data_IF_194177769267
#
_entry.id   IF_194177769267
#
_cell.length_a   1.000
_cell.length_b   1.000
_cell.length_c   1.000
_cell.angle_alpha   90.00
_cell.angle_beta   90.00
_cell.angle_gamma   90.00
#
_symmetry.space_group_name_H-M   'P 1'
#
loop_
_entity.id
_entity.type
_entity.pdbx_description
1 polymer ?
#
# COMPACT_ATOMS: atom_id res chain seq x y z
N UNK A 1 -8.38 12.16 13.38
CA UNK A 1 -7.85 10.16 13.61
C UNK A 1 -8.64 9.28 12.65
N UNK A 2 -7.47 8.70 12.43
CA UNK A 2 -7.95 8.03 11.39
C UNK A 2 -8.84 6.62 11.14
N UNK A 3 -9.66 6.26 12.95
CA UNK A 3 -10.61 5.65 13.11
C UNK A 3 -11.97 6.32 12.80
N UNK A 4 -11.72 7.46 13.10
CA UNK A 4 -13.19 8.33 12.97
C UNK A 4 -13.51 8.85 11.18
N UNK A 5 -12.11 8.73 10.29
CA UNK A 5 -12.33 9.04 9.02
C UNK A 5 -12.52 7.81 8.49
N UNK A 6 -12.20 6.74 8.62
CA UNK A 6 -12.84 5.48 8.12
C UNK A 6 -14.34 4.48 8.80
N UNK A 7 -14.40 5.27 9.81
CA UNK A 7 -15.75 4.62 10.88
C UNK A 7 -16.31 3.79 10.49
N UNK A 8 -16.91 4.02 9.08
CA UNK A 8 -18.05 3.34 8.19
C UNK A 8 -17.32 2.14 7.13
N UNK A 9 -16.22 2.56 6.85
CA UNK A 9 -15.44 1.09 6.08
C UNK A 9 -15.23 0.12 6.74
N UNK A 10 -14.93 0.02 8.33
CA UNK A 10 -15.08 -1.38 8.45
C UNK A 10 -16.40 -1.36 10.23
N UNK A 11 -16.00 -3.02 10.76
CA UNK A 11 -17.02 -3.15 11.69
C UNK A 11 -16.27 -4.04 12.71
N UNK A 12 -16.76 -4.38 13.72
CA UNK A 12 -16.43 -5.42 14.81
C UNK A 12 -17.24 -6.43 14.80
N UNK A 13 -16.88 -7.26 14.46
CA UNK A 13 -17.20 -8.67 14.22
C UNK A 13 -16.60 -9.61 15.30
N UNK A 14 -17.74 -10.21 16.04
CA UNK A 14 -17.41 -11.54 16.74
C UNK A 14 -17.43 -12.67 16.14
N UNK A 15 -16.06 -13.15 16.56
CA UNK A 15 -15.93 -14.88 16.19
C UNK A 15 -16.36 -15.83 17.85
N UNK A 16 -16.87 -17.12 17.62
CA UNK A 16 -16.82 -17.70 18.29
C UNK A 16 -15.58 -19.00 18.18
N UNK A 17 -14.63 -19.24 18.91
CA UNK A 17 -13.46 -20.17 18.31
C UNK A 17 -13.76 -21.34 18.98
N UNK A 18 -13.64 -22.38 18.94
CA UNK A 18 -13.77 -23.97 18.69
C UNK A 18 -13.33 -24.06 20.35
N UNK A 19 -12.83 -23.42 20.85
CA UNK A 19 -12.52 -23.52 22.91
C UNK A 19 -13.82 -23.05 23.24
N UNK A 20 -14.78 -22.25 22.27
CA UNK A 20 -15.97 -22.01 22.99
C UNK A 20 -15.52 -20.19 23.52
N UNK A 21 -14.74 -19.31 23.37
CA UNK A 21 -14.37 -18.36 23.91
C UNK A 21 -14.60 -17.00 22.81
N UNK A 22 -15.28 -16.25 22.99
CA UNK A 22 -16.10 -15.04 22.35
C UNK A 22 -14.84 -14.22 22.07
N UNK A 23 -14.12 -13.86 20.64
CA UNK A 23 -12.80 -13.27 20.00
C UNK A 23 -13.86 -11.95 19.07
N UNK A 24 -13.40 -10.72 19.48
CA UNK A 24 -13.62 -9.58 18.87
C UNK A 24 -12.60 -9.12 17.81
N UNK A 25 -12.77 -9.03 16.67
CA UNK A 25 -12.17 -8.74 15.43
C UNK A 25 -12.51 -7.27 14.62
N UNK A 26 -11.65 -6.59 13.89
CA UNK A 26 -12.15 -5.86 12.80
C UNK A 26 -12.62 -6.62 11.39
N UNK A 27 -13.51 -6.59 10.79
CA UNK A 27 -14.36 -6.93 9.92
C UNK A 27 -14.66 -5.84 8.79
N UNK A 28 -13.55 -5.72 7.49
CA UNK A 28 -13.68 -4.74 6.35
C UNK A 28 -14.53 -5.22 5.31
N UNK A 29 -15.92 -4.57 4.96
CA UNK A 29 -16.71 -5.33 4.11
C UNK A 29 -16.27 -5.21 2.97
N UNK A 30 -16.30 -6.44 1.92
CA UNK A 30 -15.16 -6.39 0.85
C UNK A 30 -16.55 -6.82 -0.28
N UNK A 31 -16.61 -5.54 -1.23
CA UNK A 31 -18.20 -5.11 -1.89
C UNK A 31 -17.71 -5.44 -3.62
N UNK A 32 -18.69 -5.60 -4.07
CA UNK A 32 -18.19 -5.50 -5.84
C UNK A 32 -18.23 -4.04 -6.56
N UNK A 33 -16.94 -4.00 -7.20
CA UNK A 33 -16.30 -2.62 -7.62
C UNK A 33 -17.92 -2.01 -8.23
N UNK A 34 -18.89 -2.49 -9.66
CA UNK A 34 -19.60 -1.76 -9.65
C UNK A 34 -20.88 -1.66 -9.03
N UNK A 35 -21.01 -2.33 -7.58
CA UNK A 35 -21.97 -2.28 -6.39
C UNK A 35 -21.53 -2.14 -5.30
N UNK A 36 -21.10 -1.33 -4.57
CA UNK A 36 -21.15 -0.79 -3.07
C UNK A 36 -22.25 -1.36 -2.20
N UNK A 37 -22.80 -1.77 -2.50
CA UNK A 37 -23.86 -1.95 -1.35
C UNK A 37 -24.20 -3.55 -1.42
N UNK A 38 -23.40 -3.91 -2.70
CA UNK A 38 -23.60 -5.49 -2.32
C UNK A 38 -21.96 -6.47 -1.67
N UNK A 39 -21.62 -6.10 -0.75
CA UNK A 39 -20.93 -7.27 0.52
C UNK A 39 -21.03 -8.73 -0.33
N UNK A 40 -19.99 -9.22 -0.45
CA UNK A 40 -19.94 -10.44 -1.08
C UNK A 40 -18.75 -11.20 -0.40
N UNK A 41 -18.29 -10.41 0.64
CA UNK A 41 -17.17 -10.96 1.80
C UNK A 41 -16.71 -9.89 2.55
N UNK A 42 -15.99 -10.33 3.50
CA UNK A 42 -15.03 -9.68 4.71
C UNK A 42 -13.47 -9.76 4.45
N UNK A 43 -12.76 -9.11 4.61
CA UNK A 43 -11.42 -9.18 5.25
C UNK A 43 -11.17 -9.11 6.64
N UNK A 44 -10.45 -9.98 7.28
CA UNK A 44 -10.92 -9.87 8.77
C UNK A 44 -9.21 -9.68 9.52
N UNK A 45 -9.51 -8.85 10.78
CA UNK A 45 -8.18 -8.70 11.44
C UNK A 45 -8.29 -9.14 12.49
N UNK A 46 -7.75 -9.73 13.28
CA UNK A 46 -7.48 -9.95 14.58
C UNK A 46 -6.51 -9.45 15.55
N UNK A 47 -6.75 -9.43 16.68
CA UNK A 47 -5.84 -9.03 17.79
C UNK A 47 -4.60 -10.05 17.87
N UNK A 48 -3.15 -9.68 17.87
CA UNK A 48 -1.80 -10.22 18.55
C UNK A 48 -2.92 -10.56 20.12
N UNK A 49 -2.65 -11.81 20.41
CA UNK A 49 -2.28 -11.73 21.93
C UNK A 49 -1.21 -11.65 22.41
N UNK A 50 -1.39 -10.74 23.74
CA UNK A 50 -0.25 -10.42 25.00
C UNK A 50 0.83 -11.41 25.07
N UNK A 51 0.22 -12.80 24.82
CA UNK A 51 1.21 -14.11 25.29
C UNK A 51 2.19 -14.45 23.93
N UNK A 52 2.16 -13.86 23.06
CA UNK A 52 3.20 -13.85 21.91
C UNK A 52 3.12 -15.13 20.72
N UNK A 53 1.66 -15.95 20.83
CA UNK A 53 2.01 -17.50 20.68
C UNK A 53 0.76 -17.61 19.69
N UNK A 54 -0.12 -16.30 19.26
CA UNK A 54 -0.68 -16.87 18.06
C UNK A 54 -1.00 -15.43 17.15
N UNK A 55 -0.21 -15.15 16.01
CA UNK A 55 -0.52 -14.34 15.08
C UNK A 55 -2.25 -15.05 14.47
N UNK A 56 -2.70 -13.94 14.93
CA UNK A 56 -4.17 -14.40 14.08
C UNK A 56 -4.25 -14.27 12.49
N UNK A 57 -4.15 -15.49 11.85
CA UNK A 57 -4.30 -15.06 10.78
C UNK A 57 -5.32 -14.24 10.33
N UNK A 58 -4.44 -13.36 9.13
CA UNK A 58 -5.36 -12.52 8.17
C UNK A 58 -6.16 -13.26 7.56
N UNK A 59 -7.76 -13.70 7.07
CA UNK A 59 -8.70 -14.09 7.47
C UNK A 59 -9.72 -13.51 5.70
N UNK A 60 -9.29 -13.87 4.69
CA UNK A 60 -10.84 -13.33 4.03
C UNK A 60 -11.77 -14.18 3.68
N UNK A 61 -13.16 -13.62 4.46
CA UNK A 61 -13.89 -14.62 4.75
C UNK A 61 -15.29 -14.22 3.51
N UNK A 62 -15.64 -15.39 2.85
CA UNK A 62 -17.21 -15.08 2.22
C UNK A 62 -16.93 -14.76 0.86
N UNK A 63 -15.65 -14.28 0.34
CA UNK A 63 -15.07 -13.33 -1.00
C UNK A 63 -14.73 -14.60 -2.48
N UNK A 64 -16.01 -15.92 -2.31
CA UNK A 64 -15.99 -16.89 -2.76
C UNK A 64 -15.73 -16.75 -4.39
N UNK A 65 -16.18 -15.61 -4.80
CA UNK A 65 -16.02 -15.16 -6.39
C UNK A 65 -14.67 -14.46 -6.75
N UNK A 66 -13.84 -14.25 -5.89
CA UNK A 66 -12.62 -13.53 -5.97
C UNK A 66 -12.81 -11.94 -6.25
N UNK A 67 -14.56 -11.73 -6.23
CA UNK A 67 -14.81 -10.05 -7.30
C UNK A 67 -14.28 -8.84 -6.35
N UNK A 68 -14.97 -9.47 -4.94
CA UNK A 68 -14.79 -8.29 -4.29
C UNK A 68 -13.69 -7.87 -3.32
N UNK A 69 -13.67 -6.50 -2.89
CA UNK A 69 -12.87 -5.42 -2.68
C UNK A 69 -13.00 -4.50 -1.87
N UNK A 70 -12.31 -4.57 -0.59
CA UNK A 70 -12.59 -3.47 -0.23
C UNK A 70 -12.52 -1.99 -0.45
N UNK A 71 -13.32 -0.95 -0.16
CA UNK A 71 -13.45 0.19 -0.77
C UNK A 71 -13.60 1.64 0.29
N UNK A 72 -12.93 2.81 0.24
CA UNK A 72 -12.81 3.58 0.75
C UNK A 72 -12.42 4.91 0.48
N UNK A 73 -12.93 6.04 1.24
CA UNK A 73 -12.69 7.44 0.69
C UNK A 73 -12.38 7.91 2.10
N UNK A 74 -12.25 8.60 2.41
CA UNK A 74 -12.17 9.79 3.58
C UNK A 74 -13.13 10.92 3.02
N UNK A 75 -13.07 11.38 2.08
CA UNK A 75 -14.23 12.41 1.22
C UNK A 75 -15.07 11.52 0.59
N UNK A 76 -15.43 10.71 0.86
CA UNK A 76 -16.84 9.87 0.06
C UNK A 76 -16.57 9.78 -1.36
N UNK A 77 -15.49 9.75 -2.45
CA UNK A 77 -15.43 9.94 -3.28
C UNK A 77 -15.87 8.64 -3.89
N UNK A 78 -16.72 8.60 -4.93
CA UNK A 78 -17.05 7.24 -5.85
C UNK A 78 -15.84 6.74 -6.79
N UNK A 79 -15.86 5.27 -6.52
CA UNK A 79 -14.82 4.62 -7.26
C UNK A 79 -14.53 5.21 -8.67
N UNK A 80 -15.86 5.84 -10.13
CA UNK A 80 -15.70 6.47 -10.93
C UNK A 80 -15.52 7.87 -10.84
N UNK A 81 -15.49 8.30 -10.01
CA UNK A 81 -15.00 9.57 -9.64
C UNK A 81 -13.77 10.22 -9.57
N UNK A 82 -13.18 9.23 -9.20
CA UNK A 82 -11.42 9.00 -8.18
C UNK A 82 -10.69 9.70 -9.07
N UNK A 83 -9.49 10.59 -8.75
CA UNK A 83 -8.64 10.93 -9.60
C UNK A 83 -7.86 10.19 -9.46
N UNK A 84 -7.37 9.20 -8.17
CA UNK A 84 -6.31 8.92 -7.39
C UNK A 84 -6.66 7.32 -6.58
N UNK A 85 -6.41 6.72 -7.03
CA UNK A 85 -6.48 5.14 -6.50
C UNK A 85 -5.63 4.32 -5.74
N UNK A 86 -5.44 4.23 -5.03
CA UNK A 86 -4.42 3.58 -4.15
C UNK A 86 -4.80 1.85 -3.57
N UNK A 87 -3.78 0.93 -3.72
CA UNK A 87 -4.16 -0.26 -4.39
C UNK A 87 -3.73 -1.06 -2.92
N UNK A 88 -3.54 -2.00 -1.77
CA UNK A 88 -3.10 -2.65 -0.93
C UNK A 88 -3.66 -4.15 -0.80
N UNK A 89 -2.68 -4.64 -0.30
CA UNK A 89 -3.26 -6.51 -0.14
C UNK A 89 -4.28 -6.09 1.63
N UNK A 90 -4.12 -5.41 2.41
CA UNK A 90 -5.23 -5.18 3.38
C UNK A 90 -5.52 -3.90 3.33
N UNK A 91 -6.74 -3.56 3.97
CA UNK A 91 -7.45 -2.33 4.66
C UNK A 91 -6.86 -1.56 5.37
N UNK A 92 -6.08 -2.48 6.59
CA UNK A 92 -5.45 -1.98 7.67
C UNK A 92 -4.40 -1.44 6.98
N UNK A 93 -3.68 -1.93 5.90
CA UNK A 93 -2.18 -1.27 5.29
C UNK A 93 -2.72 0.05 4.82
N UNK A 94 -3.66 0.03 4.19
CA UNK A 94 -4.41 1.21 3.59
C UNK A 94 -4.52 2.47 4.97
N UNK A 95 -5.37 1.97 5.94
CA UNK A 95 -5.96 2.94 6.96
C UNK A 95 -4.01 3.73 7.66
N UNK A 96 -2.98 3.02 7.78
CA UNK A 96 -2.32 2.91 8.05
C UNK A 96 -0.98 3.95 6.77
N UNK A 97 -1.57 3.87 6.13
CA UNK A 97 -0.53 3.98 4.49
C UNK A 97 -1.33 5.84 5.06
N UNK A 98 -2.44 6.07 4.64
CA UNK A 98 -3.43 7.32 5.24
C UNK A 98 -3.51 8.28 6.48
N UNK A 99 -2.91 7.33 7.41
CA UNK A 99 -2.50 8.21 9.06
C UNK A 99 -0.87 8.53 8.60
N UNK A 100 0.33 7.63 7.94
CA UNK A 100 1.48 8.32 8.10
C UNK A 100 1.49 9.29 6.86
N UNK A 101 0.24 9.57 6.21
CA UNK A 101 0.71 10.46 4.91
C UNK A 101 -0.26 11.89 5.19
N UNK A 102 -1.15 11.63 5.44
CA UNK A 102 -2.49 12.93 5.61
C UNK A 102 -2.10 14.20 5.90
N UNK A 103 -1.26 13.82 6.75
CA UNK A 103 -0.91 15.68 7.36
C UNK A 103 0.26 15.99 6.11
N UNK A 104 0.72 15.76 5.20
CA UNK A 104 1.81 15.81 4.11
C UNK A 104 1.06 16.17 2.79
N UNK A 105 0.43 14.94 2.40
CA UNK A 105 -0.93 15.53 1.03
C UNK A 105 -2.30 15.23 1.35
N UNK A 106 -2.68 16.46 0.70
CA UNK A 106 -4.44 16.72 1.04
C UNK A 106 -4.77 15.86 0.07
N UNK A 107 -4.35 15.86 -1.04
CA UNK A 107 -4.96 14.73 -2.14
C UNK A 107 -5.48 13.68 -1.82
N UNK A 108 -4.57 12.68 -0.68
CA UNK A 108 -5.46 11.48 -0.26
C UNK A 108 -6.71 11.83 0.98
N UNK A 109 -7.26 13.00 0.84
CA UNK A 109 -8.87 13.48 1.36
C UNK A 109 -10.02 12.65 0.15
N UNK A 110 -9.44 13.01 -1.22
CA UNK A 110 -10.19 12.48 -2.32
C UNK A 110 -9.78 11.22 -2.99
N UNK A 111 -8.63 10.64 -2.10
CA UNK A 111 -8.51 9.52 -3.03
C UNK A 111 -9.41 8.42 -2.80
N UNK A 112 -9.35 7.20 -2.99
CA UNK A 112 -10.34 5.79 -3.14
C UNK A 112 -9.11 4.87 -2.90
N UNK A 113 -9.32 4.36 -1.67
CA UNK A 113 -8.48 3.04 -1.24
C UNK A 113 -8.85 1.93 -1.69
N UNK A 114 -7.90 1.07 -2.38
CA UNK A 114 -8.85 -0.23 -2.15
C UNK A 114 -7.44 -1.78 -1.86
N UNK A 115 -8.23 -2.08 -0.85
CA UNK A 115 -7.57 -3.25 -0.33
C UNK A 115 -8.15 -4.81 -1.13
N UNK A 116 -7.48 -5.55 -1.91
CA UNK A 116 -7.42 -6.97 -2.45
C UNK A 116 -7.96 -8.01 -1.25
N UNK A 117 -7.69 -8.10 0.13
CA UNK A 117 -7.76 -8.75 1.18
C UNK A 117 -6.91 -10.04 1.14
N UNK A 118 -5.04 -9.92 0.34
CA UNK A 118 -4.72 -11.17 0.32
C UNK A 118 -4.06 -10.15 -1.33
N UNK A 119 -3.66 -11.60 -1.85
CA UNK A 119 -3.54 -11.90 -3.23
C UNK A 119 -4.37 -11.29 -4.39
N UNK A 120 -4.06 -10.21 -5.22
CA UNK A 120 -5.09 -9.47 -5.87
C UNK A 120 -5.61 -10.73 -6.99
N UNK A 121 -6.63 -10.77 -7.55
CA UNK A 121 -7.39 -11.82 -8.69
C UNK A 121 -7.80 -10.73 -9.87
N UNK A 122 -8.22 -11.41 -10.47
CA UNK A 122 -7.72 -10.70 -12.07
C UNK A 122 -8.84 -9.89 -12.18
N UNK A 123 -10.65 -10.49 -11.91
CA UNK A 123 -11.75 -9.95 -11.28
C UNK A 123 -11.56 -8.82 -11.06
N UNK A 124 -11.30 -8.60 -9.63
CA UNK A 124 -10.56 -7.48 -8.64
C UNK A 124 -10.49 -6.55 -9.17
N UNK A 125 -9.22 -6.97 -9.73
CA UNK A 125 -8.30 -5.64 -10.50
C UNK A 125 -9.00 -5.14 -11.55
N UNK A 126 -9.65 -5.84 -12.53
CA UNK A 126 -10.33 -5.72 -13.85
C UNK A 126 -11.81 -4.71 -13.23
N UNK A 127 -12.67 -5.48 -12.55
CA UNK A 127 -13.35 -4.58 -11.79
C UNK A 127 -13.35 -3.20 -11.43
N UNK A 128 -11.99 -3.35 -10.95
CA UNK A 128 -12.22 -1.66 -10.35
C UNK A 128 -11.55 -0.73 -11.33
N UNK A 129 -10.85 -1.37 -12.31
CA UNK A 129 -9.78 -1.07 -13.73
C UNK A 129 -10.74 -0.21 -14.56
N UNK A 130 -11.82 -0.73 -14.68
CA UNK A 130 -12.71 -0.58 -15.81
C UNK A 130 -13.67 0.90 -15.30
N UNK A 131 -13.92 1.23 -13.91
CA UNK A 131 -14.33 2.18 -13.38
C UNK A 131 -13.43 3.40 -13.04
N UNK A 132 -12.17 3.37 -13.59
CA UNK A 132 -11.31 3.98 -12.60
C UNK A 132 -10.35 4.58 -13.57
N UNK A 133 -10.20 3.68 -15.07
CA UNK A 133 -9.22 4.47 -15.99
C UNK A 133 -9.66 5.57 -16.54
N UNK A 134 -9.47 6.72 -16.42
CA UNK A 134 -8.02 7.08 -16.37
C UNK A 134 -7.64 7.75 -15.36
N UNK A 135 -7.73 7.42 -14.06
CA UNK A 135 -7.24 7.58 -12.70
C UNK A 135 -5.99 7.38 -12.64
N UNK A 136 -5.28 8.14 -11.41
CA UNK A 136 -4.00 7.74 -11.03
C UNK A 136 -3.73 6.74 -10.45
N UNK A 137 -3.09 5.44 -10.96
CA UNK A 137 -3.30 3.68 -10.03
C UNK A 137 -2.12 4.07 -9.15
N UNK A 138 -1.77 4.26 -7.98
CA UNK A 138 -0.93 3.75 -7.04
C UNK A 138 -1.19 2.37 -6.49
N UNK A 139 0.59 1.54 -6.65
CA UNK A 139 0.42 0.52 -6.04
C UNK A 139 1.36 0.69 -4.58
N UNK A 140 0.90 -0.30 -3.92
CA UNK A 140 0.87 0.41 -2.46
C UNK A 140 1.26 -1.10 -1.93
N UNK A 141 1.04 -2.05 -1.96
CA UNK A 141 1.50 -3.52 -1.38
C UNK A 141 3.27 -3.43 -0.91
N UNK A 142 2.96 -4.63 0.01
CA UNK A 142 4.01 -4.62 1.02
C UNK A 142 5.40 -4.65 0.11
N UNK A 143 6.84 -4.66 0.91
CA UNK A 143 7.32 -5.03 -0.22
C UNK A 143 8.35 -6.02 0.00
N UNK A 144 7.45 -7.19 0.65
CA UNK A 144 8.33 -8.37 0.44
C UNK A 144 7.92 -9.30 -0.95
N UNK A 145 8.80 -10.32 -0.98
CA UNK A 145 8.49 -11.16 -2.35
C UNK A 145 6.85 -11.43 -2.80
N UNK A 146 6.09 -11.54 -1.80
CA UNK A 146 4.36 -11.59 -2.78
C UNK A 146 4.17 -10.58 -3.02
N UNK A 147 4.41 -9.48 -2.07
CA UNK A 147 4.06 -7.84 -2.29
C UNK A 147 4.48 -7.50 -3.94
N UNK A 148 5.47 -7.65 -4.42
CA UNK A 148 5.97 -7.67 -5.53
C UNK A 148 5.38 -8.19 -6.82
N UNK A 149 4.74 -9.78 -6.31
CA UNK A 149 4.27 -10.66 -7.33
C UNK A 149 2.88 -9.55 -7.64
N UNK A 150 2.24 -9.32 -6.72
CA UNK A 150 0.90 -8.59 -6.55
C UNK A 150 1.00 -7.59 -7.34
N UNK A 151 2.27 -6.25 -7.28
CA UNK A 151 2.58 -5.44 -7.71
C UNK A 151 3.00 -5.55 -9.20
N UNK A 152 3.44 -6.62 -9.88
CA UNK A 152 3.46 -7.15 -11.33
C UNK A 152 2.02 -7.48 -11.71
N UNK A 153 1.47 -8.10 -11.34
CA UNK A 153 0.45 -8.62 -11.26
C UNK A 153 -0.77 -7.08 -11.85
N UNK A 154 -0.87 -6.42 -10.56
CA UNK A 154 -1.43 -5.38 -11.13
C UNK A 154 -1.00 -4.36 -12.24
N UNK A 155 0.08 -4.04 -11.92
CA UNK A 155 0.84 -3.02 -12.73
C UNK A 155 0.39 -4.05 -14.61
N UNK A 156 0.34 -5.24 -14.99
CA UNK A 156 0.37 -5.97 -16.08
C UNK A 156 -1.38 -5.91 -16.57
N UNK A 157 -2.14 -6.10 -15.44
CA UNK A 157 -4.15 -5.67 -16.18
C UNK A 157 -4.17 -3.91 -16.08
N UNK A 158 -3.22 -2.86 -15.26
CA UNK A 158 -3.49 -1.89 -15.03
C UNK A 158 -2.90 -1.37 -16.74
N UNK A 159 -1.58 -2.25 -17.63
CA UNK A 159 -1.03 -1.59 -18.72
C UNK A 159 -2.47 -2.21 -20.45
N UNK A 160 -2.95 -3.96 -19.76
CA UNK A 160 -3.88 -4.49 -20.57
C UNK A 160 -4.56 -3.47 -20.55
N UNK A 161 -6.00 -2.71 -19.74
CA UNK A 161 -7.12 -2.06 -19.42
C UNK A 161 -6.37 -0.54 -20.30
N UNK A 162 -5.16 0.00 -20.00
CA UNK A 162 -4.94 1.07 -20.68
C UNK A 162 -5.30 0.64 -22.33
N UNK A 163 -4.14 -0.20 -22.52
CA UNK A 163 -4.39 -0.33 -23.66
C UNK A 163 -5.44 -0.48 -24.97
N UNK A 164 -6.39 -1.59 -23.89
CA UNK A 164 -8.10 -1.78 -24.83
C UNK A 164 -8.87 -0.60 -24.12
N UNK A 165 -8.38 0.66 -23.56
CA UNK A 165 -9.12 1.73 -23.48
C UNK A 165 -8.87 3.13 -24.34
N UNK A 166 -7.59 3.11 -24.88
CA UNK A 166 -7.35 4.21 -25.71
C UNK A 166 -7.09 3.63 -26.79
N UNK A 167 -8.30 4.73 -27.62
CA UNK A 167 -8.29 4.55 -29.37
C UNK A 167 -6.56 4.59 -29.51
N UNK A 168 -6.40 3.60 -30.77
CA UNK A 168 -5.10 3.37 -31.65
C UNK A 168 -5.29 4.70 -32.93
N UNK A 169 -4.49 5.66 -32.52
CA UNK A 169 -4.47 6.35 -32.92
C UNK A 169 -2.94 6.77 -33.63
N UNK A 170 -2.71 7.27 -34.95
CA UNK A 170 -1.59 7.74 -35.18
C UNK A 170 -0.22 8.69 -34.07
N UNK A 171 -1.05 9.26 -33.61
CA UNK A 171 -0.35 10.11 -32.53
C UNK A 171 -0.14 9.90 -31.00
N UNK A 172 -0.82 8.72 -30.92
CA UNK A 172 -0.74 7.80 -29.77
C UNK A 172 -0.17 6.28 -30.17
N UNK A 173 0.05 6.04 -31.10
CA UNK A 173 0.81 4.33 -31.44
C UNK A 173 2.34 4.47 -30.64
N UNK A 174 3.21 5.59 -30.93
CA UNK A 174 4.15 5.11 -30.14
C UNK A 174 4.58 5.04 -28.60
N UNK A 175 3.42 6.05 -28.00
CA UNK A 175 2.91 5.35 -26.30
C UNK A 175 1.91 3.73 -26.57
N UNK A 176 1.07 3.61 -27.12
CA UNK A 176 0.91 2.28 -27.12
C UNK A 176 1.82 1.26 -27.38
N UNK A 177 2.53 1.24 -28.03
CA UNK A 177 4.16 0.43 -28.56
C UNK A 177 4.76 0.31 -27.48
N UNK A 178 5.04 1.67 -26.55
CA UNK A 178 6.07 1.66 -25.17
C UNK A 178 5.21 0.65 -24.29
N UNK A 179 4.05 0.38 -24.10
CA UNK A 179 3.35 -0.33 -22.82
C UNK A 179 3.62 -1.70 -23.59
N UNK A 180 3.71 -2.40 -22.08
CA UNK A 180 4.15 -3.92 -22.88
C UNK A 180 2.65 -4.63 -22.78
N UNK A 181 2.76 -5.73 -23.95
CA UNK A 181 2.06 -6.41 -23.85
C UNK A 181 1.90 -7.87 -22.52
N UNK A 182 0.81 -7.87 -21.85
CA UNK A 182 1.04 -8.42 -20.87
C UNK A 182 1.10 -10.31 -21.25
N UNK A 183 0.91 -10.41 -22.24
CA UNK A 183 1.67 -11.78 -22.73
C UNK A 183 3.08 -12.11 -23.34
N UNK A 184 3.78 -10.78 -23.19
CA UNK A 184 5.11 -11.31 -24.21
C UNK A 184 6.37 -11.03 -22.67
N UNK A 185 5.69 -11.58 -21.18
CA UNK A 185 6.22 -11.42 -20.14
C UNK A 185 6.52 -13.19 -19.70
N UNK A 186 7.89 -13.82 -19.77
CA UNK A 186 8.04 -14.77 -19.04
C UNK A 186 7.58 -14.56 -17.69
N UNK A 187 7.23 -15.85 -16.76
CA UNK A 187 6.67 -16.24 -15.80
C UNK A 187 8.04 -16.06 -14.76
N UNK A 188 9.23 -16.22 -15.31
CA UNK A 188 10.39 -15.80 -14.38
C UNK A 188 11.21 -14.20 -14.65
N UNK A 189 10.48 -13.56 -15.23
CA UNK A 189 11.04 -12.11 -15.23
C UNK A 189 10.63 -11.41 -14.43
N UNK A 190 10.90 -10.82 -13.37
CA UNK A 190 10.71 -10.20 -12.00
C UNK A 190 10.27 -8.98 -12.22
N UNK A 191 10.39 -8.26 -13.36
CA UNK A 191 9.94 -6.90 -13.80
C UNK A 191 9.49 -6.75 -15.29
N UNK A 192 8.14 -5.98 -15.34
CA UNK A 192 7.56 -5.99 -16.35
C UNK A 192 7.86 -4.89 -17.19
N UNK A 193 9.09 -4.97 -17.01
CA UNK A 193 9.68 -3.42 -17.60
C UNK A 193 10.62 -3.77 -18.67
N UNK A 194 10.11 -2.89 -19.66
CA UNK A 194 10.90 -2.76 -20.90
C UNK A 194 12.92 -2.77 -20.59
N UNK A 195 13.42 -4.02 -21.38
CA UNK A 195 14.75 -4.13 -21.47
C UNK A 195 15.46 -2.80 -22.04
N UNK A 196 16.59 -2.48 -20.62
CA UNK A 196 16.78 -0.89 -20.79
C UNK A 196 16.98 -0.65 -19.34
N UNK A 197 17.24 1.04 -19.44
CA UNK A 197 17.77 1.66 -18.25
C UNK A 197 17.03 1.49 -17.18
N UNK A 198 15.40 1.33 -17.05
CA UNK A 198 14.74 0.92 -16.26
C UNK A 198 14.78 0.12 -15.75
N UNK A 199 14.65 -1.28 -16.09
CA UNK A 199 14.91 -2.41 -15.22
C UNK A 199 15.91 -2.60 -14.83
N UNK A 200 17.40 -2.36 -15.34
CA UNK A 200 18.77 -1.97 -14.45
C UNK A 200 18.54 -0.85 -13.41
N UNK A 201 17.53 -0.04 -13.63
CA UNK A 201 17.54 0.78 -12.52
C UNK A 201 16.47 0.59 -10.97
N UNK A 202 15.61 -0.60 -11.44
CA UNK A 202 14.69 -1.57 -11.01
C UNK A 202 16.13 -2.13 -10.31
N UNK A 203 16.73 -3.40 -10.76
CA UNK A 203 17.40 -4.14 -10.26
C UNK A 203 18.31 -3.84 -9.17
N UNK A 204 18.91 -2.66 -9.56
CA UNK A 204 19.95 -1.99 -8.64
C UNK A 204 19.31 -1.22 -7.19
N UNK A 205 18.04 -0.41 -7.25
CA UNK A 205 17.16 -0.47 -6.41
C UNK A 205 16.82 -1.74 -5.21
N UNK A 206 16.61 -2.59 -5.45
CA UNK A 206 16.31 -3.83 -5.61
C UNK A 206 17.68 -4.21 -4.56
N UNK A 207 18.44 -4.61 -5.63
CA UNK A 207 19.80 -5.03 -4.68
C UNK A 207 20.26 -3.71 -3.20
N UNK A 208 20.50 -2.68 -3.49
CA UNK A 208 20.81 -1.73 -2.52
C UNK A 208 19.44 -1.69 -1.52
N UNK A 209 18.46 -1.80 -1.50
CA UNK A 209 17.94 -2.48 -0.48
C UNK A 209 17.83 -3.72 0.12
N UNK A 210 18.31 -4.52 -1.01
CA UNK A 210 18.52 -6.08 0.00
C UNK A 210 19.68 -5.91 1.26
N UNK A 211 20.71 -5.35 0.55
CA UNK A 211 21.91 -4.94 1.56
C UNK A 211 21.55 -3.65 2.78
N UNK A 212 20.74 -3.30 2.73
CA UNK A 212 20.17 -2.07 3.49
C UNK A 212 19.53 -2.59 4.64
N UNK A 213 18.69 -3.94 4.06
CA UNK A 213 18.11 -4.73 5.17
C UNK A 213 18.82 -5.71 5.82
N UNK A 214 19.77 -6.05 4.93
CA UNK A 214 20.97 -7.12 5.95
C UNK A 214 21.46 -6.18 7.09
N UNK A 215 22.23 -5.40 6.69
CA UNK A 215 23.11 -4.27 7.13
C UNK A 215 22.37 -3.52 8.33
N UNK A 216 20.83 -3.09 8.35
CA UNK A 216 20.39 -2.58 9.19
C UNK A 216 19.64 -4.12 10.57
N UNK A 217 19.83 -5.11 10.08
CA UNK A 217 19.48 -6.30 11.14
C UNK A 217 20.86 -6.83 11.24
N UNK A 218 21.91 -6.30 11.06
CA UNK A 218 23.28 -6.70 11.51
C UNK A 218 24.01 -6.05 13.28
N UNK A 219 24.11 -6.36 13.93
CA UNK A 219 24.86 -6.26 15.24
C UNK A 219 26.44 -5.53 14.82
N UNK A 220 26.99 -5.56 13.55
CA UNK A 220 28.12 -5.67 13.76
C UNK A 220 28.50 -4.63 12.72
N UNK A 221 27.47 -4.15 11.79
CA UNK A 221 27.49 -2.85 11.33
C UNK A 221 27.35 -1.59 11.92
N UNK A 222 28.46 -0.70 11.47
CA UNK A 222 28.37 0.43 12.38
C UNK A 222 26.87 1.45 11.96
N UNK A 223 26.52 2.61 12.79
CA UNK A 223 25.07 2.61 12.84
C UNK A 223 25.23 4.17 11.40
N UNK A 224 26.62 4.62 11.16
CA UNK A 224 26.97 5.32 10.47
C UNK A 224 27.06 5.31 8.78
N UNK A 225 27.40 3.49 8.52
CA UNK A 225 27.26 3.02 7.32
C UNK A 225 26.03 2.30 7.19
N UNK A 226 25.66 1.83 8.17
CA UNK A 226 23.47 1.79 7.54
C UNK A 226 23.02 2.67 7.24
N UNK A 227 23.09 3.75 7.93
CA UNK A 227 22.82 5.23 7.34
C UNK A 227 23.35 5.68 5.83
N UNK A 228 24.41 5.69 5.83
CA UNK A 228 25.06 5.27 4.28
C UNK A 228 24.46 4.84 3.00
N UNK A 229 24.28 3.27 3.53
CA UNK A 229 23.71 2.45 2.88
C UNK A 229 21.87 2.67 2.55
N UNK A 230 21.09 3.28 3.56
CA UNK A 230 19.76 3.56 3.55
C UNK A 230 19.88 5.09 2.33
N UNK A 231 20.87 5.86 2.42
CA UNK A 231 20.76 6.88 1.59
C UNK A 231 20.81 6.63 0.12
N UNK A 232 22.27 5.79 -0.27
CA UNK A 232 22.55 5.10 -1.62
C UNK A 232 20.87 4.11 -2.09
N UNK A 233 20.13 3.37 -1.33
CA UNK A 233 18.79 3.05 -1.46
C UNK A 233 18.05 4.26 -1.79
N UNK A 234 18.20 4.94 -1.23
CA UNK A 234 17.25 6.00 -1.53
C UNK A 234 17.42 6.72 -2.86
N UNK A 235 18.36 7.21 -3.17
CA UNK A 235 18.88 7.75 -4.37
C UNK A 235 18.37 6.55 -5.64
N UNK A 236 19.13 5.52 -5.44
CA UNK A 236 18.68 3.91 -6.18
C UNK A 236 16.67 4.44 -6.58
N UNK A 237 16.39 4.47 -5.29
CA UNK A 237 14.63 4.53 -5.39
C UNK A 237 13.96 5.87 -6.10
N UNK A 238 14.93 7.05 -6.23
CA UNK A 238 14.50 7.99 -6.79
C UNK A 238 14.46 8.16 -8.39
N UNK A 239 15.72 7.28 -8.76
CA UNK A 239 16.15 7.15 -10.18
C UNK A 239 15.23 6.23 -10.93
N UNK A 240 15.19 5.19 -10.18
CA UNK A 240 13.86 4.36 -10.95
C UNK A 240 12.38 4.80 -10.69
N UNK A 241 12.00 5.52 -9.87
CA UNK A 241 11.24 6.08 -9.55
C UNK A 241 10.26 6.92 -10.48
N UNK A 242 11.83 7.73 -10.87
CA UNK A 242 11.83 8.93 -12.40
C UNK A 242 11.42 7.87 -13.56
N UNK A 243 12.28 7.56 -13.80
CA UNK A 243 12.67 6.38 -14.67
C UNK A 243 10.87 5.48 -15.47
N UNK A 244 10.58 4.98 -14.07
CA UNK A 244 9.39 4.51 -14.22
C UNK A 244 8.14 5.88 -14.64
N UNK A 245 7.80 6.77 -13.85
CA UNK A 245 6.82 7.91 -14.12
C UNK A 245 7.30 8.36 -16.25
N UNK A 246 8.83 8.15 -15.92
CA UNK A 246 8.53 8.69 -17.58
C UNK A 246 8.30 7.61 -18.40
N UNK A 247 8.62 6.28 -18.20
CA UNK A 247 8.15 4.87 -19.11
C UNK A 247 6.56 5.11 -18.78
N UNK A 248 5.94 4.84 -17.83
CA UNK A 248 4.73 5.03 -17.75
C UNK A 248 3.64 6.03 -17.91
N UNK A 249 4.94 7.06 -18.59
CA UNK A 249 4.20 8.95 -18.69
C UNK A 249 3.41 8.92 -19.55
N UNK A 250 2.32 8.63 -19.61
CA UNK A 250 1.69 9.44 -19.32
C UNK A 250 1.54 9.75 -20.88
N UNK A 251 0.19 9.16 -21.80
CA UNK A 251 -0.81 10.49 -22.16
C UNK A 251 -1.41 11.32 -21.15
N UNK A 252 -0.63 12.55 -21.35
CA UNK A 252 -0.65 14.09 -21.08
C UNK A 252 -2.25 14.45 -21.12
N UNK A 253 -3.26 13.69 -22.48
CA UNK A 253 -4.29 13.83 -22.47
C UNK A 253 -5.76 13.07 -21.62
N UNK A 254 -4.75 11.96 -20.74
CA UNK A 254 -5.76 11.07 -20.22
C UNK A 254 -5.11 10.84 -19.17
N UNK A 255 -4.04 12.19 -18.71
CA UNK A 255 -3.86 11.77 -17.56
C UNK A 255 -3.43 10.59 -16.02
N UNK A 256 -2.97 9.28 -17.36
CA UNK A 256 -2.67 8.23 -16.91
C UNK A 256 -1.39 7.75 -16.28
N UNK A 257 -1.26 7.53 -15.04
CA UNK A 257 -0.32 7.57 -14.26
C UNK A 257 -0.40 6.17 -12.92
N UNK A 258 0.81 5.21 -13.25
CA UNK A 258 1.28 4.65 -12.05
C UNK A 258 2.13 5.12 -11.19
N UNK A 259 2.30 4.57 -10.18
CA UNK A 259 3.13 5.39 -9.35
C UNK A 259 3.37 3.65 -8.26
N UNK A 260 4.58 3.07 -8.10
CA UNK A 260 4.87 2.17 -6.88
C UNK A 260 5.19 3.12 -5.38
N UNK A 261 4.92 3.03 -4.59
CA UNK A 261 4.58 3.62 -3.17
C UNK A 261 5.23 2.26 -2.67
N UNK A 262 6.03 2.92 -1.59
CA UNK A 262 7.00 2.07 -0.77
C UNK A 262 7.16 2.80 0.67
N UNK A 263 7.00 1.57 1.74
CA UNK A 263 7.45 2.11 3.23
C UNK A 263 8.49 2.40 3.27
N UNK A 264 9.28 3.10 4.30
CA UNK A 264 10.47 3.29 4.58
C UNK A 264 11.11 1.58 4.24
N UNK A 265 12.26 2.21 4.16
CA UNK A 265 13.43 0.23 3.58
C UNK A 265 13.43 -0.48 5.02
N UNK A 266 12.63 0.02 5.91
CA UNK A 266 13.22 -0.38 7.08
C UNK A 266 12.05 -1.19 7.42
N UNK A 267 11.02 -1.35 6.65
CA UNK A 267 9.65 -2.24 6.99
C UNK A 267 9.14 -2.27 5.45
N UNK A 268 8.16 -3.91 6.01
CA UNK A 268 8.06 -4.44 5.11
C UNK A 268 6.73 -3.66 4.28
N UNK A 269 5.56 -3.56 5.37
CA UNK A 269 4.11 -3.07 4.98
C UNK A 269 3.89 -1.49 6.11
N UNK A 270 3.17 -0.66 5.61
CA UNK A 270 2.93 0.56 6.15
C UNK A 270 2.42 0.07 7.51
N UNK A 271 1.69 -0.91 8.34
CA UNK A 271 1.58 -0.80 9.66
C UNK A 271 2.55 -1.06 10.34
N UNK A 272 3.47 -1.76 9.76
CA UNK A 272 4.57 -2.07 10.50
C UNK A 272 5.63 -0.35 10.57
N UNK A 273 6.03 0.43 9.66
CA UNK A 273 6.33 1.61 10.08
C UNK A 273 5.46 2.50 10.83
N UNK A 274 3.72 2.22 10.48
CA UNK A 274 3.11 3.20 11.77
C UNK A 274 3.54 2.67 13.01
N UNK A 275 3.60 1.14 13.40
CA UNK A 275 3.92 1.08 14.70
C UNK A 275 5.09 1.35 15.13
N UNK A 276 6.30 1.37 14.51
CA UNK A 276 7.28 2.00 14.77
C UNK A 276 7.50 3.22 14.89
N UNK A 277 6.90 4.02 14.25
CA UNK A 277 6.97 5.49 14.31
C UNK A 277 6.23 6.00 15.57
N UNK A 278 4.79 5.49 15.78
CA UNK A 278 3.75 5.91 17.42
C UNK A 278 5.02 5.27 18.47
N UNK A 279 6.10 4.23 17.97
CA UNK A 279 6.60 3.89 19.43
C UNK A 279 7.94 4.89 19.95
N UNK A 280 8.85 5.25 18.69
CA UNK A 280 9.35 6.49 18.80
C UNK A 280 8.81 7.54 19.43
N UNK A 281 7.80 7.98 18.60
CA UNK A 281 7.31 9.31 19.50
C UNK A 281 7.15 9.11 21.54
N UNK A 282 6.14 7.97 20.85
CA UNK A 282 6.02 7.49 22.71
C UNK A 282 7.12 7.63 23.94
N UNK A 283 8.44 7.01 23.01
CA UNK A 283 9.62 7.04 23.87
C UNK A 283 10.18 8.68 23.82
N UNK A 284 9.78 9.47 23.13
CA UNK A 284 10.60 10.86 22.88
C UNK A 284 9.21 11.40 23.94
N UNK A 285 8.05 11.40 24.06
CA UNK A 285 7.31 11.87 25.18
C UNK A 285 7.46 11.77 26.40
N UNK A 286 8.07 11.01 26.77
CA UNK A 286 8.60 9.87 28.09
C UNK A 286 9.88 10.63 28.55
N UNK A 287 10.84 10.47 27.53
CA UNK A 287 12.15 11.41 27.84
C UNK A 287 11.99 13.07 28.17
N UNK A 288 10.69 13.49 27.44
CA UNK A 288 10.75 15.25 27.57
C UNK A 288 10.14 15.37 29.44
N UNK A 289 9.36 14.14 29.43
CA UNK A 289 8.82 14.50 30.82
C UNK A 289 9.39 13.96 31.94
N UNK A 290 10.59 13.47 31.61
CA UNK A 290 11.45 13.29 33.14
C UNK A 290 12.54 14.16 32.91
N UNK A 291 12.70 15.37 32.20
CA UNK A 291 13.56 16.22 31.59
C UNK A 291 12.83 17.18 32.45
N UNK A 292 11.80 17.65 32.54
CA UNK A 292 10.70 18.76 33.70
C UNK A 292 11.54 18.73 34.72
N UNK A 293 11.70 19.30 35.14
CA UNK A 293 12.35 19.80 36.67
C UNK A 293 11.21 20.13 37.04
N UNK A 294 11.66 19.18 38.61
CA UNK A 294 10.44 19.07 39.70
C UNK A 294 9.91 20.17 40.53
N UNK A 295 10.37 21.30 39.90
CA UNK A 295 10.06 22.81 40.55
C UNK A 295 8.71 23.42 39.66
N UNK A 296 8.17 22.61 38.39
CA UNK A 296 7.31 22.96 38.12
C UNK A 296 6.06 21.99 38.08
N UNK A 297 6.16 20.93 38.72
CA UNK A 297 5.34 20.09 39.37
C UNK A 297 4.47 20.09 40.48
N UNK A 298 5.35 21.03 41.48
CA UNK A 298 4.24 21.58 42.52
C UNK A 298 3.76 23.08 42.12
N UNK A 299 3.39 23.82 41.41
CA UNK A 299 2.59 24.84 40.54
C UNK A 299 1.22 24.20 40.37
N UNK A 300 1.08 23.14 40.11
CA UNK A 300 -0.13 22.83 39.26
C UNK A 300 -0.68 21.81 39.91
N UNK A 301 -0.38 21.49 41.16
CA UNK A 301 -1.14 20.71 42.64
C UNK A 301 -1.90 22.23 43.65
N UNK A 302 -1.70 23.42 43.36
CA UNK A 302 -2.16 24.49 44.56
C UNK A 302 -3.37 25.61 43.46
N UNK A 303 -3.87 25.06 42.79
CA UNK A 303 -5.07 25.91 42.02
C UNK A 303 -6.22 25.24 41.77
#
# INVERSE_FOLDING_TARGET
CTQQTFHRDFCLATRHSEDGQRRTCLAFPMTLPEDADKIVGFEKRGHAYTDGNSSYDDMTEGNHSGEGVWIASPARTALSEAKHIYWFESASEAMAYYQLHQAKNQELRKAVFVSTGGEPTEKQMRGVLELTIPARQHICFDTGREGWKFAQTLQKEICRTIRSTIEETPERKPYLDSIPDGNDLDEGEFYLLPKGGLQESCIRFDAEREEAISMSSSRLCAPEDVQDQIDTMRKCYREFREKLQDFLGIDKEHDVAISREMPDCRYTGWNEQLLAEQQQESVREESVREEEPEQERQTHFRR
#
